data_IF_894822353322
#
_entry.id   IF_894822353322
#
_cell.length_a   1.000
_cell.length_b   1.000
_cell.length_c   1.000
_cell.angle_alpha   90.00
_cell.angle_beta   90.00
_cell.angle_gamma   90.00
#
_symmetry.space_group_name_H-M   'P 1'
#
loop_
_entity.id
_entity.type
_entity.pdbx_description
1 polymer ?
#
# COMPACT_ATOMS: atom_id res chain seq x y z
N UNK A 1 6.70 -10.83 -12.35
CA UNK A 1 5.50 -9.36 -12.45
C UNK A 1 4.29 -10.17 -12.75
N UNK A 2 4.18 -10.39 -14.17
CA UNK A 2 3.05 -10.11 -14.88
C UNK A 2 2.36 -11.53 -14.10
N UNK A 3 2.87 -12.40 -14.13
CA UNK A 3 1.63 -13.69 -13.59
C UNK A 3 0.89 -12.91 -12.46
N UNK A 4 1.11 -12.35 -11.66
CA UNK A 4 0.94 -11.59 -10.06
C UNK A 4 -0.04 -10.66 -10.51
N UNK A 5 0.56 -9.94 -11.54
CA UNK A 5 -0.78 -8.71 -11.75
C UNK A 5 -2.18 -9.25 -12.65
N UNK A 6 -1.74 -10.37 -13.84
CA UNK A 6 -2.65 -11.32 -14.17
C UNK A 6 -3.55 -11.73 -12.76
N UNK A 7 -3.10 -12.57 -11.96
CA UNK A 7 -4.11 -12.61 -10.97
C UNK A 7 -5.12 -11.84 -10.61
N UNK A 8 -4.40 -10.02 -10.08
CA UNK A 8 -4.76 -9.25 -9.57
C UNK A 8 -6.25 -8.57 -10.79
N UNK A 9 -5.67 -8.72 -11.73
CA UNK A 9 -7.01 -8.66 -12.96
C UNK A 9 -8.16 -9.13 -13.50
N UNK A 10 -7.49 -10.35 -12.94
CA UNK A 10 -8.89 -11.67 -13.18
C UNK A 10 -9.52 -11.56 -11.61
N UNK A 11 -9.37 -11.17 -10.11
CA UNK A 11 -9.63 -10.69 -9.33
C UNK A 11 -10.61 -9.33 -9.58
N UNK A 12 -10.16 -8.46 -9.90
CA UNK A 12 -10.54 -7.28 -10.14
C UNK A 12 -11.88 -7.21 -11.20
N UNK A 13 -12.00 -8.56 -12.39
CA UNK A 13 -13.07 -8.62 -13.70
C UNK A 13 -13.88 -9.38 -12.43
N UNK A 14 -13.79 -10.19 -11.22
CA UNK A 14 -14.77 -10.97 -10.85
C UNK A 14 -15.61 -9.82 -9.58
N UNK A 15 -15.22 -8.68 -9.31
CA UNK A 15 -15.57 -7.78 -8.39
C UNK A 15 -16.85 -7.15 -9.13
N UNK A 16 -17.84 -6.71 -8.09
CA UNK A 16 -18.87 -5.74 -8.75
C UNK A 16 -18.49 -4.51 -8.98
N UNK A 17 -18.77 -3.84 -9.74
CA UNK A 17 -18.37 -2.24 -10.38
C UNK A 17 -17.12 -2.54 -12.05
N UNK A 18 -16.52 -1.20 -11.97
CA UNK A 18 -15.72 -0.89 -13.04
C UNK A 18 -14.74 -1.96 -12.79
N UNK A 19 -14.45 -3.00 -13.54
CA UNK A 19 -12.39 -3.55 -13.36
C UNK A 19 -11.59 -2.90 -13.59
N UNK A 20 -11.48 -1.52 -14.10
CA UNK A 20 -10.26 -0.36 -13.71
C UNK A 20 -10.23 0.10 -12.60
N UNK A 21 -10.95 0.40 -11.92
CA UNK A 21 -11.19 0.89 -10.41
C UNK A 21 -11.19 -0.15 -9.36
N UNK A 22 -11.70 -1.42 -9.58
CA UNK A 22 -11.61 -2.62 -8.63
C UNK A 22 -9.77 -3.13 -8.75
N UNK A 23 -9.00 -2.69 -10.29
CA UNK A 23 -7.63 -3.10 -10.22
C UNK A 23 -6.76 -2.44 -9.56
N UNK A 24 -7.21 -0.80 -9.55
CA UNK A 24 -6.38 0.42 -8.66
C UNK A 24 -6.72 0.14 -7.29
N UNK A 25 -7.70 -0.49 -7.09
CA UNK A 25 -8.07 -0.55 -5.86
C UNK A 25 -7.50 -1.79 -5.07
N UNK A 26 -7.15 -2.50 -6.14
CA UNK A 26 -6.33 -4.42 -5.30
C UNK A 26 -4.98 -3.19 -5.83
N UNK A 27 -4.49 -2.64 -6.51
CA UNK A 27 -2.97 -2.46 -6.61
C UNK A 27 -2.74 -0.66 -5.38
N UNK A 28 -3.23 -0.42 -5.11
CA UNK A 28 -3.24 0.39 -4.33
C UNK A 28 -3.15 -0.37 -2.82
N UNK A 29 -4.02 -1.32 -2.24
CA UNK A 29 -4.31 -1.64 -0.76
C UNK A 29 -2.98 -2.86 -0.51
N UNK A 30 -1.78 -3.19 -0.92
CA UNK A 30 -0.71 -3.58 -1.26
C UNK A 30 -0.35 -2.90 0.07
N UNK A 31 0.54 -4.39 0.74
CA UNK A 31 0.94 -3.37 2.59
C UNK A 31 2.25 -2.91 1.72
N UNK A 32 3.13 -3.33 0.84
CA UNK A 32 4.20 -2.25 0.26
C UNK A 32 3.44 -0.69 -0.49
N UNK A 33 2.65 -0.96 -0.52
CA UNK A 33 2.10 0.40 -1.31
C UNK A 33 1.48 1.52 -0.26
N UNK A 34 1.14 0.55 0.59
CA UNK A 34 0.24 1.62 1.76
C UNK A 34 1.48 2.09 2.58
N UNK A 35 2.80 1.32 2.38
CA UNK A 35 3.78 1.78 3.43
C UNK A 35 4.45 3.18 2.83
N UNK A 36 4.79 3.11 1.92
CA UNK A 36 5.16 3.77 0.60
C UNK A 36 4.41 5.18 0.62
N UNK A 37 2.84 5.05 0.70
CA UNK A 37 1.99 6.10 0.54
C UNK A 37 2.22 6.91 2.22
N UNK A 38 2.08 6.20 3.07
CA UNK A 38 2.28 6.18 4.20
C UNK A 38 3.93 7.31 4.71
N UNK A 39 4.58 7.23 3.72
CA UNK A 39 5.93 8.00 3.79
C UNK A 39 6.66 7.41 4.68
N UNK A 40 6.34 5.94 4.97
CA UNK A 40 6.85 4.96 5.75
C UNK A 40 8.60 4.37 5.14
N UNK A 41 8.61 5.20 3.93
CA UNK A 41 9.72 4.32 2.88
C UNK A 41 9.88 5.54 1.84
N UNK A 42 11.23 5.86 1.34
CA UNK A 42 11.52 6.50 0.63
C UNK A 42 11.22 6.56 -0.89
N UNK A 43 10.66 4.93 -1.45
CA UNK A 43 10.74 4.17 -2.71
C UNK A 43 10.01 3.50 -2.66
N UNK A 44 9.18 2.63 -3.43
CA UNK A 44 8.73 1.64 -3.60
C UNK A 44 9.30 0.21 -3.14
N UNK A 45 10.52 -0.03 -4.13
CA UNK A 45 11.26 -0.81 -3.22
C UNK A 45 11.69 -0.82 -2.13
N UNK A 46 12.27 -0.17 -1.43
CA UNK A 46 12.48 -0.03 -0.18
C UNK A 46 11.18 -0.11 0.93
N UNK A 47 10.73 0.02 0.34
CA UNK A 47 8.86 -0.50 1.47
C UNK A 47 8.76 -1.32 0.96
N UNK A 48 9.09 -2.38 -0.27
CA UNK A 48 9.16 -3.78 -0.21
C UNK A 48 9.89 -4.49 0.28
N UNK A 49 11.13 -4.06 0.58
CA UNK A 49 12.15 -4.24 1.36
C UNK A 49 11.87 -4.29 2.86
N UNK A 50 11.58 -3.08 3.40
CA UNK A 50 10.89 -3.58 4.73
C UNK A 50 9.94 -4.38 5.25
N UNK A 51 9.15 -4.47 4.44
CA UNK A 51 7.97 -5.42 4.65
C UNK A 51 7.99 -6.60 4.35
N UNK A 52 8.95 -7.54 3.37
CA UNK A 52 10.12 -8.22 3.79
C UNK A 52 10.71 -8.57 4.67
N UNK A 53 11.39 -7.95 5.20
CA UNK A 53 12.10 -8.33 6.57
C UNK A 53 11.34 -8.46 7.82
N UNK A 54 9.94 -7.56 7.52
CA UNK A 54 9.03 -8.28 8.95
C UNK A 54 9.29 -6.98 9.87
N UNK A 55 9.60 -5.91 9.47
CA UNK A 55 9.45 -4.25 10.21
C UNK A 55 8.33 -4.23 10.45
N UNK A 56 6.81 -4.63 9.86
CA UNK A 56 5.41 -4.00 10.37
C UNK A 56 4.33 -5.64 11.06
N UNK A 57 3.77 -4.63 11.71
CA UNK A 57 2.81 -5.68 12.42
C UNK A 57 1.80 -5.34 12.32
N UNK A 58 0.47 -5.64 11.51
CA UNK A 58 -0.71 -5.36 10.96
C UNK A 58 -1.52 -6.36 11.76
N UNK A 59 -2.68 -5.59 12.32
CA UNK A 59 -3.05 -5.22 13.81
C UNK A 59 -2.72 -6.05 14.94
N UNK A 60 -1.20 -5.99 15.21
CA UNK A 60 -0.73 -6.81 16.24
C UNK A 60 0.06 -7.97 15.73
N UNK A 61 -0.11 -8.07 14.59
CA UNK A 61 0.20 -9.74 14.27
C UNK A 61 1.38 -9.72 13.15
N UNK A 62 2.61 -9.71 12.70
CA UNK A 62 3.30 -10.10 12.12
C UNK A 62 3.34 -10.29 10.99
N UNK A 63 4.17 -9.33 9.68
CA UNK A 63 3.56 -9.53 8.38
C UNK A 63 4.60 -9.19 7.54
N UNK A 64 5.17 -10.35 6.92
CA UNK A 64 6.58 -10.06 6.34
C UNK A 64 5.85 -9.99 4.47
N UNK A 65 4.65 -9.81 4.37
CA UNK A 65 4.16 -10.46 2.63
C UNK A 65 4.20 -8.83 1.78
N UNK A 66 4.57 -8.40 1.18
CA UNK A 66 4.63 -7.13 0.56
C UNK A 66 3.21 -7.24 -0.15
N UNK A 67 2.53 -8.29 -0.87
CA UNK A 67 1.64 -8.41 -1.33
C UNK A 67 0.44 -8.19 -0.42
N UNK A 68 0.31 -8.73 0.64
CA UNK A 68 -0.46 -8.49 2.17
C UNK A 68 -2.32 -7.38 1.09
N UNK A 69 -2.78 -8.23 1.78
CA UNK A 69 -4.05 -6.32 1.36
C UNK A 69 -4.35 -6.19 2.60
N UNK A 70 -4.17 -4.83 2.80
CA UNK A 70 -4.52 -4.37 3.89
C UNK A 70 -6.43 -4.05 3.34
N UNK A 71 -7.51 -3.98 4.79
CA UNK A 71 -8.71 -3.67 4.53
C UNK A 71 -8.90 -2.89 5.15
N UNK A 72 -10.54 -2.16 5.33
CA UNK A 72 -10.80 -0.95 6.03
C UNK A 72 -10.37 -1.19 7.36
N UNK A 73 -9.91 -0.22 8.14
CA UNK A 73 -9.87 -0.23 9.49
C UNK A 73 -8.74 -0.88 10.08
N UNK A 74 -7.82 -1.20 8.90
CA UNK A 74 -6.30 -1.97 9.48
C UNK A 74 -5.79 -0.88 10.35
N UNK A 75 -4.84 -1.53 10.75
CA UNK A 75 -3.89 -0.57 11.64
C UNK A 75 -2.73 -1.13 11.36
N UNK A 76 -1.31 -0.71 10.86
CA UNK A 76 -0.40 -1.08 10.42
C UNK A 76 0.76 -0.33 11.45
N UNK A 77 1.68 -1.05 12.11
CA UNK A 77 2.66 -0.48 13.15
C UNK A 77 3.62 -0.79 12.95
N UNK A 78 4.37 -0.61 13.17
CA UNK A 78 6.24 -0.84 13.29
C UNK A 78 6.52 -1.27 14.47
N UNK A 79 7.17 -2.49 13.83
CA UNK A 79 7.82 -3.63 15.02
C UNK A 79 8.98 -3.00 16.36
N UNK A 80 8.61 -2.96 17.08
CA UNK A 80 9.51 -2.59 18.81
C UNK A 80 11.05 -2.56 18.18
N UNK A 81 11.59 -4.16 17.65
CA UNK A 81 13.08 -3.59 17.37
C UNK A 81 13.14 -3.09 16.18
N UNK A 82 12.49 -2.50 15.47
CA UNK A 82 12.84 -1.47 13.73
C UNK A 82 13.06 -0.31 14.21
N UNK A 83 12.06 -0.02 15.18
CA UNK A 83 11.65 1.07 15.71
C UNK A 83 12.92 1.67 15.44
N UNK A 84 14.42 1.83 16.05
CA UNK A 84 15.46 2.19 16.33
C UNK A 84 16.69 2.19 15.31
N UNK A 85 16.04 1.35 13.99
CA UNK A 85 16.80 1.18 12.90
C UNK A 85 16.32 2.47 12.28
N UNK A 86 17.89 2.77 11.33
CA UNK A 86 18.16 3.41 10.43
C UNK A 86 17.47 4.01 9.07
N UNK A 87 16.54 2.82 8.46
CA UNK A 87 15.21 3.13 7.88
C UNK A 87 14.53 4.01 8.26
N UNK A 88 13.83 3.95 9.96
CA UNK A 88 12.71 4.82 10.36
C UNK A 88 12.53 5.63 10.87
N UNK A 89 14.65 6.04 10.91
CA UNK A 89 14.76 7.21 11.08
C UNK A 89 14.97 8.38 9.95
N UNK A 90 15.00 7.96 9.14
CA UNK A 90 15.52 8.16 7.61
C UNK A 90 13.87 8.60 7.22
N UNK A 91 12.95 7.51 7.37
CA UNK A 91 11.41 7.63 6.99
C UNK A 91 11.05 8.98 7.74
N UNK A 92 11.30 9.42 9.57
CA UNK A 92 11.03 10.55 9.93
C UNK A 92 11.17 11.45 9.48
N UNK A 93 12.57 11.90 9.45
CA UNK A 93 13.30 12.93 8.30
C UNK A 93 12.28 12.88 7.51
N UNK A 94 12.20 11.85 6.54
CA UNK A 94 11.32 12.62 5.37
C UNK A 94 10.00 12.73 5.27
N UNK A 95 9.31 12.52 6.49
CA UNK A 95 8.00 12.76 6.60
C UNK A 95 7.77 14.23 6.39
N UNK A 96 6.55 14.16 5.39
CA UNK A 96 6.35 15.95 4.72
C UNK A 96 6.83 16.00 3.47
N UNK A 97 7.92 14.98 2.92
CA UNK A 97 8.18 15.20 1.08
C UNK A 97 6.88 15.07 0.46
N UNK A 98 5.80 13.96 0.54
CA UNK A 98 4.39 13.52 -0.36
C UNK A 98 3.71 13.82 0.98
N UNK A 99 2.07 14.55 0.14
CA UNK A 99 0.98 14.38 0.91
C UNK A 99 0.69 12.73 0.52
N UNK A 100 0.17 12.51 1.87
CA UNK A 100 -0.32 11.31 2.70
C UNK A 100 -2.10 11.93 2.38
N UNK A 101 -2.22 9.98 1.27
CA UNK A 101 -3.67 10.33 0.96
C UNK A 101 -4.47 10.28 1.70
N UNK A 102 -5.96 10.76 1.80
CA UNK A 102 -7.21 11.03 2.36
C UNK A 102 -7.70 10.03 3.50
N UNK A 103 -7.51 8.39 2.11
CA UNK A 103 -7.92 7.25 2.57
C UNK A 103 -6.68 6.01 4.01
N UNK A 104 -5.82 7.39 3.86
CA UNK A 104 -4.50 6.94 4.86
C UNK A 104 -4.72 7.93 6.47
N UNK A 105 -4.46 7.53 7.65
CA UNK A 105 -3.76 8.27 8.49
C UNK A 105 -2.47 7.96 9.08
N UNK A 106 -1.60 9.10 9.43
CA UNK A 106 -0.10 8.43 10.00
C UNK A 106 -0.01 9.23 11.39
N UNK A 107 0.18 8.42 12.65
CA UNK A 107 -0.53 8.84 13.71
C UNK A 107 0.43 8.52 14.97
N UNK A 108 0.80 9.54 15.51
CA UNK A 108 1.61 9.25 17.20
C UNK A 108 3.19 9.25 16.62
N UNK A 109 4.37 9.33 17.21
CA UNK A 109 5.42 9.10 17.34
C UNK A 109 6.11 8.12 16.63
N UNK A 110 5.06 7.06 17.11
CA UNK A 110 5.42 5.55 16.52
C UNK A 110 5.06 5.22 15.07
N UNK A 111 4.92 5.99 14.63
CA UNK A 111 4.27 6.18 12.99
C UNK A 111 3.28 4.95 12.65
N UNK A 112 2.41 5.03 13.18
CA UNK A 112 1.04 3.93 13.13
C UNK A 112 0.30 4.32 12.40
N UNK A 113 0.07 3.45 11.67
CA UNK A 113 -0.95 4.23 9.58
C UNK A 113 -2.16 3.39 10.17
N UNK A 114 -3.40 4.20 10.11
CA UNK A 114 -4.42 3.56 9.83
C UNK A 114 -5.16 4.08 8.85
N UNK A 115 -6.22 2.89 8.31
CA UNK A 115 -6.69 2.58 7.07
C UNK A 115 -7.86 2.79 7.29
N UNK A 116 -8.61 4.08 6.80
CA UNK A 116 -10.00 4.16 7.46
C UNK A 116 -10.86 4.03 5.88
N UNK A 117 -10.63 3.49 4.67
CA UNK A 117 -11.54 3.25 3.71
C UNK A 117 -10.78 2.88 3.16
N UNK A 118 -11.20 2.00 1.41
CA UNK A 118 -9.81 1.57 0.50
C UNK A 118 -10.65 2.79 -0.04
N UNK A 119 -9.14 3.11 -1.16
CA UNK A 119 -8.90 4.20 -2.07
C UNK A 119 -10.11 4.09 -3.51
N UNK A 120 -11.10 5.14 -3.31
CA UNK A 120 -11.72 5.50 -4.30
C UNK A 120 -10.23 6.05 -5.36
N UNK A 121 -11.08 5.86 -7.27
CA UNK A 121 -10.34 6.21 -7.95
C UNK A 121 -9.89 7.88 -7.67
N UNK A 122 -10.79 8.67 -7.35
CA UNK A 122 -10.35 10.13 -7.28
C UNK A 122 -9.51 10.36 -6.18
N UNK A 123 -9.23 9.41 -5.09
CA UNK A 123 -7.83 9.45 -4.46
C UNK A 123 -6.76 9.27 -4.99
N UNK A 124 -6.98 8.32 -5.77
CA UNK A 124 -5.32 7.76 -6.78
C UNK A 124 -5.38 8.64 -8.12
N UNK A 125 -4.44 9.46 -7.20
CA UNK A 125 -3.26 10.16 -8.66
C UNK A 125 -1.96 9.56 -8.89
N UNK A 126 -2.29 8.74 -9.83
CA UNK A 126 -1.80 8.25 -11.03
C UNK A 126 -2.39 8.55 -12.20
N UNK A 127 -1.14 9.23 -13.19
CA UNK A 127 -1.65 9.77 -14.66
C UNK A 127 -1.49 8.43 -15.62
N UNK A 128 -2.76 7.58 -15.26
CA UNK A 128 -2.93 5.85 -16.22
C UNK A 128 -4.52 6.28 -16.27
N UNK A 129 -4.08 5.95 -17.58
CA UNK A 129 -6.20 5.04 -17.84
C UNK A 129 -5.78 3.85 -17.84
N UNK A 130 -7.05 3.44 -16.82
CA UNK A 130 -6.94 2.15 -16.83
C UNK A 130 -7.42 1.40 -17.93
N UNK A 131 -8.50 2.01 -18.29
CA UNK A 131 -8.78 1.48 -19.92
C UNK A 131 -8.15 0.53 -20.63
N UNK A 132 -6.98 1.43 -20.76
CA UNK A 132 -5.51 0.85 -21.34
C UNK A 132 -5.25 -0.32 -21.07
N UNK A 133 -5.19 -0.99 -19.65
CA UNK A 133 -4.68 -1.95 -18.93
C UNK A 133 -6.37 -3.12 -19.49
N UNK A 134 -7.50 -2.39 -19.02
CA UNK A 134 -8.63 -3.34 -19.28
C UNK A 134 -8.65 -4.26 -20.52
N UNK A 135 -7.93 -3.38 -21.72
CA UNK A 135 -8.33 -3.52 -23.22
C UNK A 135 -7.23 -4.60 -23.65
N UNK A 136 -5.81 -4.18 -22.60
CA UNK A 136 -4.82 -4.83 -23.10
C UNK A 136 -5.01 -6.92 -22.78
N UNK A 137 -5.73 -6.76 -21.39
CA UNK A 137 -6.06 -7.98 -20.86
C UNK A 137 -7.32 -8.59 -21.52
N UNK A 138 -8.08 -8.09 -22.06
CA UNK A 138 -9.69 -8.13 -22.82
C UNK A 138 -9.09 -9.02 -24.56
N UNK A 139 -8.23 -9.13 -24.68
CA UNK A 139 -7.54 -9.48 -26.15
C UNK A 139 -7.22 -11.10 -25.87
#
# INVERSE_FOLDING_TARGET
MEKQFRRYYEEAVRQPGKTGEELLKILESRLDNVIYRAGLARTRRMARQLVSHGHFNVNGVHVNVPSYRVSQYDIVDVRDKSLNTVPFQIARETAGERPIPSWLQVVGERQRVLIHQLPERAQIDVPLTEQLIVEYYSK
#
